data_IF_982009760681
#
_entry.id   IF_982009760681
#
_cell.length_a   1.000
_cell.length_b   1.000
_cell.length_c   1.000
_cell.angle_alpha   90.00
_cell.angle_beta   90.00
_cell.angle_gamma   90.00
#
_symmetry.space_group_name_H-M   'P 1'
#
loop_
_entity.id
_entity.type
_entity.pdbx_description
1 polymer ?
#
# COMPACT_ATOMS: atom_id res chain seq x y z
N UNK A 1 19.65 -15.13 0.70
CA UNK A 1 18.02 -15.79 0.03
C UNK A 1 17.03 -15.10 0.96
N UNK A 2 16.07 -14.80 -0.01
CA UNK A 2 15.19 -13.66 0.53
C UNK A 2 13.98 -14.46 1.01
N UNK A 3 13.37 -15.91 0.39
CA UNK A 3 13.05 -17.02 0.73
C UNK A 3 13.24 -17.74 2.46
N UNK A 4 14.39 -17.82 2.58
CA UNK A 4 14.96 -18.28 3.97
C UNK A 4 15.08 -17.38 4.90
N UNK A 5 14.63 -15.91 4.59
CA UNK A 5 14.92 -15.56 5.86
C UNK A 5 13.06 -14.96 6.10
N UNK A 6 12.36 -15.21 5.23
CA UNK A 6 10.30 -15.27 4.71
C UNK A 6 10.32 -16.61 6.00
N UNK A 7 10.70 -17.88 5.63
CA UNK A 7 10.38 -19.39 6.12
C UNK A 7 11.03 -18.98 7.69
N UNK A 8 11.97 -18.29 7.86
CA UNK A 8 12.49 -18.52 9.65
C UNK A 8 12.16 -17.15 10.30
N UNK A 9 11.18 -15.84 9.70
CA UNK A 9 10.25 -14.64 10.50
C UNK A 9 8.72 -15.62 11.13
N UNK A 10 8.18 -15.80 11.75
CA UNK A 10 7.67 -15.85 12.56
C UNK A 10 6.49 -14.35 12.52
N UNK A 11 5.85 -14.84 11.41
CA UNK A 11 5.31 -13.27 11.12
C UNK A 11 3.26 -14.18 11.71
N UNK A 12 2.88 -13.42 12.75
CA UNK A 12 1.44 -13.18 13.08
C UNK A 12 1.03 -11.62 12.97
N UNK A 13 -0.19 -12.11 12.40
CA UNK A 13 -1.24 -10.95 12.29
C UNK A 13 -2.18 -10.82 13.30
N UNK A 14 -2.88 -9.92 14.53
CA UNK A 14 -3.41 -10.02 15.32
C UNK A 14 -4.44 -8.47 14.92
N UNK A 15 -5.61 -8.67 14.94
CA UNK A 15 -6.85 -7.47 15.11
C UNK A 15 -7.56 -7.20 16.46
N UNK A 16 -6.74 -5.67 16.60
CA UNK A 16 -7.41 -5.19 17.73
C UNK A 16 -7.81 -3.85 17.54
N UNK A 17 -9.13 -3.31 18.34
CA UNK A 17 -9.56 -2.06 18.00
C UNK A 17 -10.11 -1.98 16.56
N UNK A 18 -10.08 -2.90 15.32
CA UNK A 18 -10.27 -2.91 14.02
C UNK A 18 -9.12 -2.25 13.44
N UNK A 19 -7.85 -2.62 13.85
CA UNK A 19 -6.28 -2.09 13.41
C UNK A 19 -5.65 -3.43 13.64
N UNK A 20 -5.28 -3.44 12.16
CA UNK A 20 -4.12 -4.98 11.89
C UNK A 20 -2.63 -4.49 12.72
N UNK A 21 -2.32 -5.19 13.54
CA UNK A 21 -1.05 -5.55 14.36
C UNK A 21 -0.21 -6.24 13.66
N UNK A 22 0.76 -6.42 13.14
CA UNK A 22 1.86 -7.22 12.90
C UNK A 22 2.78 -7.45 13.55
N UNK A 23 3.27 -8.57 13.82
CA UNK A 23 4.07 -9.46 15.28
C UNK A 23 5.45 -9.80 13.94
N UNK A 24 6.51 -9.96 14.77
CA UNK A 24 7.56 -10.49 14.17
C UNK A 24 8.35 -10.88 15.35
N UNK A 25 8.06 -12.56 15.16
CA UNK A 25 8.71 -12.94 16.36
C UNK A 25 8.27 -12.76 17.86
N UNK A 26 6.68 -12.35 18.01
CA UNK A 26 6.33 -12.26 18.99
C UNK A 26 5.99 -10.66 19.31
N UNK A 27 7.06 -9.60 18.38
CA UNK A 27 6.66 -8.53 19.14
C UNK A 27 6.42 -7.35 17.75
N UNK A 28 5.80 -6.25 18.32
CA UNK A 28 4.50 -5.69 17.75
C UNK A 28 6.05 -4.89 16.73
N UNK A 29 5.57 -4.39 15.11
CA UNK A 29 6.19 -3.82 14.76
C UNK A 29 6.20 -2.27 14.70
N UNK A 30 6.79 -1.35 14.79
CA UNK A 30 6.86 -0.09 15.16
C UNK A 30 6.28 0.23 13.68
N UNK A 31 5.34 0.84 13.17
CA UNK A 31 4.89 1.48 11.97
C UNK A 31 5.59 2.77 11.80
N UNK A 32 6.49 3.37 12.35
CA UNK A 32 7.05 4.71 11.79
C UNK A 32 8.72 4.40 11.30
N UNK A 33 9.09 2.78 12.25
CA UNK A 33 10.22 2.31 11.70
C UNK A 33 9.85 1.77 10.26
N UNK A 34 8.80 1.22 9.94
CA UNK A 34 8.21 0.66 8.16
C UNK A 34 7.98 2.14 7.85
N UNK A 35 7.17 3.09 7.87
CA UNK A 35 7.12 4.33 7.29
C UNK A 35 8.22 4.75 7.03
N UNK A 36 9.42 4.92 7.56
CA UNK A 36 10.50 5.39 7.76
C UNK A 36 11.23 5.31 6.12
N UNK A 37 12.00 6.88 5.88
CA UNK A 37 12.61 6.74 4.56
C UNK A 37 13.80 5.69 4.10
N UNK A 38 14.28 5.05 5.14
CA UNK A 38 15.33 4.00 5.27
C UNK A 38 14.85 2.59 4.79
N UNK A 39 13.34 2.47 5.08
CA UNK A 39 12.50 1.39 5.03
C UNK A 39 12.46 1.12 3.40
N UNK A 40 11.47 2.55 3.17
CA UNK A 40 11.45 3.08 1.77
C UNK A 40 12.56 2.95 0.70
N UNK A 41 13.71 3.20 0.85
CA UNK A 41 14.99 3.02 0.22
C UNK A 41 14.91 1.00 -0.21
N UNK A 42 15.10 0.98 1.00
CA UNK A 42 15.53 -0.46 1.31
C UNK A 42 14.29 -1.40 0.46
N UNK A 43 12.64 -1.59 0.58
CA UNK A 43 12.41 -1.95 -0.49
C UNK A 43 12.09 -1.75 -1.70
N UNK A 44 12.65 -0.67 -2.03
CA UNK A 44 13.14 -0.11 -3.61
C UNK A 44 14.33 -0.75 -4.03
N UNK A 45 15.35 -1.23 -2.89
CA UNK A 45 16.06 -2.17 -3.57
C UNK A 45 16.11 -3.79 -3.31
N UNK A 46 14.82 -4.13 -2.46
CA UNK A 46 14.65 -5.55 -2.64
C UNK A 46 13.78 -5.63 -3.67
N UNK A 47 12.62 -5.16 -4.30
CA UNK A 47 11.78 -5.12 -5.28
C UNK A 47 12.75 -5.24 -6.95
N UNK A 48 14.00 -4.71 -6.84
CA UNK A 48 14.75 -4.80 -7.85
C UNK A 48 15.71 -6.43 -7.87
N UNK A 49 16.19 -6.62 -7.29
CA UNK A 49 16.92 -7.76 -6.74
C UNK A 49 16.16 -9.34 -6.46
N UNK A 50 14.72 -8.99 -5.94
CA UNK A 50 14.02 -10.15 -5.59
C UNK A 50 13.44 -10.90 -6.59
N UNK A 51 13.10 -12.08 -5.94
CA UNK A 51 12.35 -13.08 -6.98
C UNK A 51 11.08 -13.15 -6.81
N UNK A 52 10.33 -11.85 -7.43
CA UNK A 52 8.89 -11.51 -7.06
C UNK A 52 7.84 -12.34 -6.32
N UNK A 53 7.99 -14.00 -7.39
CA UNK A 53 7.20 -14.68 -7.20
C UNK A 53 7.36 -15.54 -5.70
N UNK A 54 8.23 -15.75 -5.05
CA UNK A 54 8.32 -16.21 -3.69
C UNK A 54 7.46 -15.05 -2.91
N UNK A 55 8.18 -13.48 -2.95
CA UNK A 55 7.34 -12.53 -2.22
C UNK A 55 5.62 -12.96 -2.33
N UNK A 56 5.32 -12.49 -3.77
CA UNK A 56 3.93 -12.80 -4.47
C UNK A 56 3.26 -14.08 -3.80
N UNK A 57 3.51 -15.02 -3.61
CA UNK A 57 2.91 -16.05 -3.03
C UNK A 57 2.61 -15.98 -2.13
N UNK A 58 3.85 -15.48 -0.91
CA UNK A 58 3.81 -14.70 0.43
C UNK A 58 2.56 -14.45 1.09
N UNK A 59 2.49 -12.98 -0.06
CA UNK A 59 1.50 -11.95 0.10
C UNK A 59 0.13 -13.03 -0.32
N UNK A 60 -0.12 -13.55 -1.18
CA UNK A 60 -1.14 -14.65 -1.63
C UNK A 60 -1.58 -14.95 -0.63
N UNK A 61 -0.53 -16.08 -0.02
CA UNK A 61 -1.21 -16.66 1.15
C UNK A 61 -1.12 -16.23 2.50
N UNK A 62 -0.88 -14.85 2.94
CA UNK A 62 -1.24 -14.11 4.01
C UNK A 62 -2.74 -13.84 3.63
N UNK A 63 -3.47 -13.33 2.61
CA UNK A 63 -4.39 -12.86 2.01
C UNK A 63 -5.33 -13.86 2.24
N UNK A 64 -4.94 -15.37 1.69
CA UNK A 64 -5.62 -16.31 1.87
C UNK A 64 -6.51 -16.81 3.42
N UNK A 65 -5.41 -16.35 4.61
CA UNK A 65 -5.75 -16.56 5.15
C UNK A 65 -6.64 -16.01 6.19
N UNK A 66 -6.55 -14.56 5.72
CA UNK A 66 -7.68 -13.35 6.42
C UNK A 66 -8.96 -13.96 5.75
N UNK A 67 -9.15 -14.29 4.57
CA UNK A 67 -9.94 -14.10 3.80
C UNK A 67 -10.93 -15.15 4.52
N UNK A 68 -10.46 -16.44 4.86
CA UNK A 68 -11.44 -17.44 5.58
C UNK A 68 -12.41 -17.17 6.40
N UNK A 69 -12.43 -15.99 7.02
CA UNK A 69 -12.70 -15.17 8.49
C UNK A 69 -13.69 -13.78 8.35
N UNK A 70 -12.51 -12.69 7.13
CA UNK A 70 -12.48 -11.56 7.16
C UNK A 70 -12.94 -11.21 5.75
N UNK A 71 -13.57 -9.71 5.49
CA UNK A 71 -13.73 -9.39 4.42
C UNK A 71 -11.92 -8.82 4.61
N UNK A 72 -11.44 -8.40 3.71
CA UNK A 72 -9.99 -8.36 3.65
C UNK A 72 -10.06 -6.87 2.83
N UNK A 73 -9.44 -6.01 3.04
CA UNK A 73 -9.14 -4.66 1.95
C UNK A 73 -7.99 -4.49 2.30
N UNK A 74 -6.90 -4.80 1.25
CA UNK A 74 -5.62 -4.80 1.26
C UNK A 74 -4.78 -3.53 0.61
N UNK A 75 -3.64 -2.94 0.99
CA UNK A 75 -3.08 -1.79 0.37
C UNK A 75 -2.00 -2.03 0.07
N UNK A 76 -1.09 -1.85 -1.11
CA UNK A 76 -0.31 -1.92 -1.45
C UNK A 76 0.01 -1.63 -3.11
N UNK A 77 1.21 -2.33 -3.49
CA UNK A 77 1.47 -2.06 -4.93
C UNK A 77 1.56 -3.49 -5.58
N UNK A 78 1.30 -3.87 -7.07
CA UNK A 78 1.08 -5.15 -7.44
C UNK A 78 0.09 -6.00 -7.54
N UNK A 79 -0.66 -5.63 -6.78
CA UNK A 79 -1.80 -6.05 -5.81
C UNK A 79 -2.74 -7.05 -6.79
N UNK A 80 -2.77 -6.52 -8.15
CA UNK A 80 -2.78 -7.66 -9.27
C UNK A 80 -2.05 -8.94 -9.45
N UNK A 81 -0.88 -8.89 -9.30
CA UNK A 81 0.16 -9.84 -9.62
C UNK A 81 0.02 -10.62 -8.51
N UNK A 82 -0.23 -10.61 -6.92
CA UNK A 82 -0.14 -10.63 -5.81
C UNK A 82 -1.45 -11.89 -5.61
N UNK A 83 -2.62 -11.27 -6.18
CA UNK A 83 -3.92 -11.59 -5.89
C UNK A 83 -4.83 -11.00 -7.24
N UNK A 84 -4.66 -11.97 -8.33
CA UNK A 84 -5.51 -11.36 -9.53
C UNK A 84 -6.89 -11.76 -8.94
N UNK A 85 -7.07 -12.31 -8.08
CA UNK A 85 -8.46 -13.05 -7.87
C UNK A 85 -9.25 -11.94 -6.38
N UNK A 86 -8.80 -10.59 -6.85
CA UNK A 86 -9.64 -9.32 -6.37
C UNK A 86 -10.91 -9.50 -6.74
N UNK A 87 -12.22 -9.34 -5.80
CA UNK A 87 -13.48 -8.97 -6.14
C UNK A 87 -13.42 -7.12 -6.87
N UNK A 88 -12.51 -6.63 -5.86
CA UNK A 88 -12.46 -5.37 -6.52
C UNK A 88 -10.87 -4.73 -6.74
N UNK A 89 -10.42 -4.08 -7.59
CA UNK A 89 -9.18 -3.37 -7.93
C UNK A 89 -9.50 -2.57 -8.17
N UNK A 90 -8.80 -1.53 -7.35
CA UNK A 90 -9.30 0.21 -7.03
C UNK A 90 -7.91 0.87 -6.99
N UNK A 91 -7.96 1.68 -8.02
CA UNK A 91 -6.42 2.68 -8.05
C UNK A 91 -7.23 3.97 -7.70
N UNK A 92 -6.77 4.45 -6.99
CA UNK A 92 -6.91 5.83 -5.77
C UNK A 92 -6.11 7.04 -6.86
N UNK A 93 -6.41 8.00 -7.60
CA UNK A 93 -5.59 8.93 -7.85
C UNK A 93 -5.99 10.68 -6.86
N UNK A 94 -4.91 11.16 -7.12
CA UNK A 94 -5.11 12.35 -6.95
C UNK A 94 -4.54 13.59 -7.48
N UNK A 95 -4.68 14.63 -7.45
CA UNK A 95 -4.41 15.90 -8.36
C UNK A 95 -2.59 16.01 -7.64
N UNK A 96 -1.52 16.40 -8.38
CA UNK A 96 0.06 16.56 -7.68
C UNK A 96 -0.04 17.50 -6.38
N UNK A 97 -0.59 18.83 -6.84
CA UNK A 97 -1.10 19.60 -5.74
C UNK A 97 -1.78 19.12 -4.52
N UNK A 98 -2.97 18.62 -4.60
CA UNK A 98 -3.58 18.08 -3.65
C UNK A 98 -2.58 16.61 -2.97
N UNK A 99 -1.87 16.20 -3.57
CA UNK A 99 -0.75 15.10 -2.78
C UNK A 99 0.12 15.45 -1.89
N UNK A 100 0.54 16.98 -2.99
CA UNK A 100 1.87 17.41 -1.68
C UNK A 100 0.90 18.41 -0.78
N UNK A 101 -0.11 18.94 -0.64
CA UNK A 101 -1.16 19.50 0.33
C UNK A 101 -0.99 18.67 1.47
N UNK A 102 -1.93 17.31 1.34
CA UNK A 102 -1.99 16.05 2.63
C UNK A 102 -0.29 15.40 2.51
N UNK A 103 0.37 15.51 1.72
CA UNK A 103 1.86 15.47 2.35
C UNK A 103 2.72 16.03 3.57
N UNK A 104 2.09 17.72 3.22
CA UNK A 104 2.93 18.92 4.05
C UNK A 104 1.61 18.89 5.60
N UNK A 105 0.40 18.27 5.53
CA UNK A 105 -0.75 18.14 6.78
C UNK A 105 0.22 17.53 7.64
N UNK A 106 0.26 16.01 6.90
CA UNK A 106 1.30 14.81 7.75
C UNK A 106 2.47 15.04 8.28
N UNK A 107 3.37 16.33 8.01
CA UNK A 107 4.02 16.49 8.72
C UNK A 107 3.97 18.22 9.37
N UNK A 108 2.91 18.07 9.82
CA UNK A 108 2.50 19.26 11.28
C UNK A 108 2.84 20.62 10.17
N UNK A 109 2.51 20.86 8.78
CA UNK A 109 2.94 21.98 8.53
C UNK A 109 4.60 22.06 7.98
N UNK A 110 5.29 21.87 8.40
CA UNK A 110 6.38 22.19 8.50
C UNK A 110 7.36 20.97 7.87
N UNK A 111 7.08 21.75 5.89
CA UNK A 111 7.65 20.96 4.95
C UNK A 111 8.26 21.70 3.91
N UNK A 112 9.33 21.62 2.97
CA UNK A 112 9.25 22.50 1.73
C UNK A 112 8.67 21.50 0.84
N UNK A 113 7.61 22.76 -0.07
CA UNK A 113 6.72 22.25 -0.56
C UNK A 113 7.22 21.61 -2.02
N UNK A 114 8.28 22.24 -2.49
CA UNK A 114 9.47 22.32 -3.65
C UNK A 114 9.99 20.63 -3.69
N UNK A 115 10.53 20.46 -2.15
CA UNK A 115 11.02 19.39 -2.07
C UNK A 115 10.27 17.91 -1.88
N UNK A 116 8.86 18.47 -1.37
CA UNK A 116 7.84 17.10 -1.26
C UNK A 116 7.11 16.93 -2.73
N UNK A 117 7.27 17.87 -3.77
CA UNK A 117 6.92 17.90 -5.09
C UNK A 117 7.94 17.10 -5.79
N UNK A 118 9.42 17.05 -5.63
CA UNK A 118 10.15 16.66 -6.29
C UNK A 118 10.44 15.10 -5.91
N UNK A 119 10.27 14.67 -4.81
CA UNK A 119 10.21 13.40 -4.18
C UNK A 119 9.32 12.72 -4.48
N UNK A 120 7.87 13.58 -4.86
CA UNK A 120 6.83 12.71 -5.28
C UNK A 120 6.64 12.41 -6.90
N UNK A 121 7.04 13.48 -7.71
CA UNK A 121 7.55 13.16 -8.87
C UNK A 121 8.57 12.17 -9.17
N UNK A 122 9.44 12.28 -8.36
CA UNK A 122 10.67 11.13 -8.55
C UNK A 122 9.60 9.82 -7.99
N UNK A 123 9.38 9.62 -7.40
CA UNK A 123 8.84 8.46 -7.04
C UNK A 123 7.60 8.06 -8.03
N UNK A 124 6.89 8.41 -8.83
CA UNK A 124 5.79 8.11 -9.45
C UNK A 124 6.48 8.12 -10.44
N UNK A 125 7.66 8.83 -10.88
CA UNK A 125 8.05 8.00 -11.81
C UNK A 125 9.00 6.26 -11.95
N UNK A 126 9.59 5.94 -10.75
CA UNK A 126 10.09 5.08 -10.65
C UNK A 126 9.15 4.04 -10.22
N UNK A 127 7.78 3.96 -9.76
CA UNK A 127 7.10 3.39 -9.94
C UNK A 127 6.17 3.36 -11.40
N UNK A 128 6.05 3.99 -12.06
CA UNK A 128 5.48 3.84 -13.59
C UNK A 128 6.53 3.18 -14.24
N UNK A 129 7.94 3.02 -14.58
CA UNK A 129 8.82 2.69 -14.79
C UNK A 129 8.88 0.99 -14.55
N UNK A 130 8.55 0.73 -13.14
CA UNK A 130 9.08 -0.64 -12.44
C UNK A 130 6.90 -1.41 -12.68
N UNK A 131 6.33 -0.62 -13.60
CA UNK A 131 5.29 -1.03 -13.76
C UNK A 131 4.02 -1.31 -12.84
N UNK A 132 4.21 -0.44 -11.67
CA UNK A 132 3.49 -0.77 -10.83
C UNK A 132 1.87 0.25 -10.79
N UNK A 133 2.23 0.80 -11.73
CA UNK A 133 0.93 1.67 -12.32
C UNK A 133 -0.29 0.93 -13.33
N UNK A 134 0.10 -0.28 -13.40
CA UNK A 134 -0.70 -0.55 -14.69
C UNK A 134 -2.15 -0.80 -14.22
N UNK A 135 -2.88 -0.45 -15.23
CA UNK A 135 -4.30 -0.14 -15.08
C UNK A 135 -4.85 -1.30 -15.99
N UNK A 136 -5.78 -2.48 -15.65
CA UNK A 136 -6.01 -3.34 -15.70
C UNK A 136 -7.46 -3.30 -16.01
N UNK A 137 -8.42 -3.94 -17.15
CA UNK A 137 -9.74 -4.00 -17.81
C UNK A 137 -10.63 -3.80 -16.41
N UNK A 138 -10.38 -4.77 -15.47
CA UNK A 138 -11.38 -4.93 -14.22
C UNK A 138 -10.67 -3.34 -13.09
N UNK A 139 -10.18 -2.74 -13.06
CA UNK A 139 -9.29 -1.60 -12.40
C UNK A 139 -10.32 -0.79 -12.39
N UNK A 140 -11.23 -0.52 -11.01
CA UNK A 140 -11.69 1.02 -10.53
C UNK A 140 -11.01 1.70 -10.66
N UNK A 141 -10.78 2.78 -11.17
CA UNK A 141 -10.25 4.53 -10.75
C UNK A 141 -10.99 5.40 -10.48
N UNK A 142 -10.24 6.09 -8.86
CA UNK A 142 -11.24 6.65 -8.64
C UNK A 142 -10.45 8.30 -8.03
N UNK A 143 -10.89 9.20 -8.52
CA UNK A 143 -10.17 10.65 -8.18
C UNK A 143 -10.81 10.71 -7.18
N UNK A 144 -9.92 10.93 -5.75
CA UNK A 144 -10.47 11.41 -4.66
C UNK A 144 -9.52 13.08 -4.46
N UNK A 145 -9.31 13.57 -5.43
CA UNK A 145 -9.02 15.15 -5.78
C UNK A 145 -9.67 15.85 -4.74
N UNK A 146 -10.76 16.18 -4.59
CA UNK A 146 -11.61 17.10 -4.33
C UNK A 146 -12.36 16.47 -2.93
N UNK A 147 -11.80 15.06 -2.42
CA UNK A 147 -12.56 14.77 -1.38
C UNK A 147 -11.70 15.80 0.01
N UNK A 148 -12.42 16.00 0.93
CA UNK A 148 -11.85 16.71 2.00
C UNK A 148 -11.44 16.06 3.06
N UNK A 149 -11.27 15.11 3.29
CA UNK A 149 -11.18 13.77 4.55
C UNK A 149 -11.16 12.03 4.11
N UNK A 150 -10.33 11.56 4.57
CA UNK A 150 -10.30 10.22 4.42
C UNK A 150 -11.85 9.19 4.50
N UNK A 151 -12.37 9.73 5.27
CA UNK A 151 -13.97 9.20 5.52
C UNK A 151 -14.72 9.62 3.49
N UNK A 152 -14.74 10.89 3.04
CA UNK A 152 -15.23 11.29 1.75
C UNK A 152 -14.58 10.77 0.93
N UNK A 153 -13.47 10.20 0.80
CA UNK A 153 -12.56 9.29 -0.03
C UNK A 153 -13.19 7.79 0.43
N UNK A 154 -13.53 7.08 1.62
CA UNK A 154 -14.02 6.06 1.41
C UNK A 154 -15.23 5.65 0.72
N UNK A 155 -16.09 7.02 1.41
CA UNK A 155 -17.68 6.56 0.83
C UNK A 155 -17.60 6.73 -0.75
N UNK A 156 -16.50 7.68 -1.52
CA UNK A 156 -16.51 7.50 -2.76
C UNK A 156 -16.59 6.02 -3.26
N UNK A 157 -15.45 5.52 -2.87
CA UNK A 157 -14.84 3.84 -2.89
C UNK A 157 -16.38 3.31 -2.72
N UNK A 158 -16.49 3.24 -1.68
CA UNK A 158 -18.21 2.77 -1.12
C UNK A 158 -19.47 2.93 -2.36
N UNK A 159 -19.20 3.79 -2.57
CA UNK A 159 -20.38 4.31 -3.56
C UNK A 159 -19.91 3.45 -4.62
N UNK A 160 -18.70 3.60 -5.37
CA UNK A 160 -18.92 3.07 -6.69
C UNK A 160 -18.54 1.71 -6.93
N UNK A 161 -18.33 0.92 -5.47
CA UNK A 161 -18.39 -0.71 -5.69
C UNK A 161 -19.86 -1.25 -5.38
N UNK A 162 -21.06 -0.10 -4.97
CA UNK A 162 -22.49 -0.51 -5.25
C UNK A 162 -22.33 -0.86 -3.03
N UNK A 163 -21.55 -0.85 -2.70
CA UNK A 163 -21.87 -0.94 -1.32
C UNK A 163 -22.39 0.32 -0.36
N UNK A 164 -22.61 1.54 -0.64
CA UNK A 164 -23.50 2.40 -0.49
C UNK A 164 -24.10 3.08 -1.36
#
# INVERSE_FOLDING_TARGET
>A
DIKSVMEKLNIEIKIENRDTIILIDGKEIDEQKIQSAKSSVAVSEISKVADNKNFYAFGKKIIDQFKEKYNVIVSGRDLMKIYPELDYHIFIIASLDERIHRKCIQYNGKCDEEEVRRNILERDKLQEESGYYKIYDKTIVIDVTNCKSAEESANEVLSRIGVL
#
